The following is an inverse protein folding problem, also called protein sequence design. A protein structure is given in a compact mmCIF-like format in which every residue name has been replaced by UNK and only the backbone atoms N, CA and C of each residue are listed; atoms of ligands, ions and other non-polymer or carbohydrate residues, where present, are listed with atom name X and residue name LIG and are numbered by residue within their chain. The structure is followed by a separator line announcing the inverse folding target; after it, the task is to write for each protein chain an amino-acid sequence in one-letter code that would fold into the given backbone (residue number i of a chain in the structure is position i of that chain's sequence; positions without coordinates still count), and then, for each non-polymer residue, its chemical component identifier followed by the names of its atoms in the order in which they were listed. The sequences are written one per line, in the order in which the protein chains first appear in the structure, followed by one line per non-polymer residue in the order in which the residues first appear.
data_IF_266288378976
#
_entry.id   IF_266288378976
#
_cell.length_a   1.000
_cell.length_b   1.000
_cell.length_c   1.000
_cell.angle_alpha   90.00
_cell.angle_beta   90.00
_cell.angle_gamma   90.00
#
_symmetry.space_group_name_H-M   'P 1'
#
loop_
_entity.id
_entity.type
_entity.pdbx_description
1 polymer ?
#
# COMPACT_ATOMS: atom_id res chain seq x y z
N UNK A 1 -13.01 -9.45 19.98
CA UNK A 1 -13.00 -8.21 19.66
C UNK A 1 -12.16 -7.19 20.36
N UNK A 2 -11.72 -5.92 20.21
CA UNK A 2 -11.61 -5.54 20.63
C UNK A 2 -12.23 -4.17 21.08
N UNK A 3 -12.10 -3.95 22.42
CA UNK A 3 -12.96 -2.76 23.51
C UNK A 3 -12.60 -1.89 23.49
N UNK A 4 -13.67 -1.12 22.23
CA UNK A 4 -13.37 0.91 22.32
C UNK A 4 -13.49 1.19 23.16
N UNK A 5 -12.97 2.60 23.67
CA UNK A 5 -13.38 3.47 24.75
C UNK A 5 -15.12 3.87 24.15
N UNK A 6 -15.98 4.42 25.34
CA UNK A 6 -17.14 4.52 24.79
C UNK A 6 -17.20 6.26 23.48
N UNK A 7 -15.92 7.45 23.89
CA UNK A 7 -15.71 8.32 23.01
C UNK A 7 -15.53 7.26 21.40
N UNK A 8 -13.86 6.39 21.37
CA UNK A 8 -13.79 6.17 20.51
C UNK A 8 -14.70 5.51 19.58
N UNK A 9 -15.58 4.55 20.49
CA UNK A 9 -16.99 4.08 19.63
C UNK A 9 -18.00 5.32 19.17
N UNK A 10 -18.27 6.13 19.66
CA UNK A 10 -18.94 7.21 19.49
C UNK A 10 -18.52 8.12 17.98
N UNK A 11 -17.28 8.09 18.12
CA UNK A 11 -16.40 8.73 16.42
C UNK A 11 -16.55 7.95 15.52
N UNK A 12 -16.43 6.46 15.98
CA UNK A 12 -16.77 5.31 14.45
C UNK A 12 -17.77 5.38 13.90
N UNK A 13 -19.31 5.43 14.76
CA UNK A 13 -20.52 5.51 14.46
C UNK A 13 -20.42 6.40 13.78
N UNK A 14 -20.57 7.83 14.37
CA UNK A 14 -20.88 9.32 13.58
C UNK A 14 -20.19 9.51 12.67
N UNK A 15 -18.44 8.69 12.33
CA UNK A 15 -18.02 8.56 11.22
C UNK A 15 -18.50 8.27 9.63
N UNK A 16 -19.10 6.64 10.15
CA UNK A 16 -19.58 5.82 9.28
C UNK A 16 -20.98 6.29 9.15
N UNK A 17 -21.77 6.96 10.11
CA UNK A 17 -23.34 6.83 10.40
C UNK A 17 -23.94 5.52 10.82
N UNK A 18 -23.35 4.53 10.63
CA UNK A 18 -23.70 3.48 11.26
C UNK A 18 -24.15 3.43 12.88
N UNK A 19 -25.46 2.59 13.37
CA UNK A 19 -25.94 2.27 14.43
C UNK A 19 -25.01 1.54 14.96
N UNK A 20 -24.35 0.49 14.35
CA UNK A 20 -23.79 -0.86 14.41
C UNK A 20 -22.59 -0.73 14.70
N UNK A 21 -21.73 -0.86 15.98
CA UNK A 21 -20.20 -0.29 16.03
C UNK A 21 -19.34 -1.52 15.88
N UNK A 22 -19.85 -2.87 15.88
CA UNK A 22 -18.93 -3.74 14.87
C UNK A 22 -19.00 -3.45 12.95
N UNK A 23 -20.04 -3.07 12.38
CA UNK A 23 -20.10 -2.60 10.99
C UNK A 23 -19.76 -1.62 10.74
N UNK A 24 -19.56 -0.49 12.10
CA UNK A 24 -18.99 0.76 11.69
C UNK A 24 -17.50 0.85 11.82
N UNK A 25 -16.61 -0.70 12.81
CA UNK A 25 -15.13 -0.89 12.53
C UNK A 25 -14.86 -1.62 11.32
N UNK A 26 -15.64 -2.49 11.07
CA UNK A 26 -15.43 -3.21 9.75
C UNK A 26 -15.17 -2.12 8.44
N UNK A 27 -16.21 -1.31 8.08
CA UNK A 27 -16.49 -0.33 7.13
C UNK A 27 -15.16 0.53 7.57
N UNK A 28 -14.77 1.14 8.59
CA UNK A 28 -13.49 1.89 8.69
C UNK A 28 -12.33 1.14 8.28
N UNK A 29 -12.19 -0.11 8.75
CA UNK A 29 -10.92 -1.01 8.40
C UNK A 29 -11.03 -1.60 7.31
N UNK A 30 -11.94 -1.42 6.52
CA UNK A 30 -12.10 -1.93 5.00
C UNK A 30 -11.34 -1.01 4.43
N UNK A 31 -12.05 0.33 4.71
CA UNK A 31 -11.61 1.19 3.75
C UNK A 31 -10.59 1.82 3.72
N UNK A 32 -9.84 1.50 4.79
CA UNK A 32 -8.39 1.91 5.47
C UNK A 32 -7.39 0.85 4.69
N UNK A 33 -7.85 -0.30 4.66
CA UNK A 33 -6.51 -1.42 3.62
C UNK A 33 -6.80 -1.06 2.15
N UNK A 34 -8.40 -0.81 2.07
CA UNK A 34 -8.38 -0.03 0.20
C UNK A 34 -7.72 0.74 -0.02
N UNK A 35 -7.88 2.32 0.89
CA UNK A 35 -7.42 3.57 0.44
C UNK A 35 -5.67 3.18 0.73
N UNK A 36 -5.12 1.93 1.72
CA UNK A 36 -3.62 1.70 1.54
C UNK A 36 -2.90 1.23 0.75
N UNK A 37 -3.71 0.18 0.26
CA UNK A 37 -3.67 -0.94 -1.53
C UNK A 37 -3.87 0.66 -2.59
N UNK A 38 -4.58 1.11 -2.99
CA UNK A 38 -4.43 1.66 -3.91
C UNK A 38 -3.84 2.84 -3.83
N UNK A 39 -3.01 3.36 -3.03
CA UNK A 39 -2.03 4.26 -2.79
C UNK A 39 -0.79 3.89 -3.30
N UNK A 40 -0.14 1.93 -2.63
CA UNK A 40 0.72 1.42 -2.80
C UNK A 40 0.87 1.01 -4.57
N UNK A 41 -0.47 1.12 -5.34
CA UNK A 41 -0.40 0.43 -6.60
C UNK A 41 -0.48 1.58 -7.28
N UNK A 42 -1.09 3.08 -7.14
CA UNK A 42 -0.74 4.10 -7.79
C UNK A 42 1.19 4.41 -7.74
N UNK A 43 1.75 4.21 -6.62
CA UNK A 43 2.94 4.29 -6.65
C UNK A 43 3.79 3.33 -7.56
N UNK A 44 3.45 2.21 -7.37
CA UNK A 44 4.10 1.26 -7.84
C UNK A 44 4.06 1.63 -9.61
N UNK A 45 3.04 1.56 -9.79
CA UNK A 45 2.39 1.98 -11.34
C UNK A 45 3.42 3.06 -11.96
N UNK A 46 3.31 4.33 -11.22
CA UNK A 46 4.08 5.42 -11.62
C UNK A 46 5.57 5.22 -11.63
N UNK A 47 6.56 4.32 -10.80
CA UNK A 47 7.93 3.85 -11.27
C UNK A 47 7.56 2.93 -12.58
N UNK A 48 6.55 1.76 -12.60
CA UNK A 48 6.50 1.00 -14.11
C UNK A 48 6.49 1.87 -14.96
N UNK A 49 6.17 3.06 -15.44
CA UNK A 49 5.72 4.01 -15.94
C UNK A 49 6.80 4.32 -16.38
N UNK A 50 7.59 5.03 -15.36
CA UNK A 50 9.05 5.60 -15.53
C UNK A 50 10.12 4.72 -16.01
N UNK A 51 10.13 3.33 -16.03
CA UNK A 51 11.37 2.29 -15.82
C UNK A 51 10.74 1.72 -17.13
N UNK A 52 9.48 1.84 -17.46
CA UNK A 52 9.31 0.95 -18.89
C UNK A 52 8.84 -0.84 -18.56
N UNK A 53 8.96 -0.80 -17.11
CA UNK A 53 8.87 -2.51 -16.65
C UNK A 53 8.58 -2.53 -15.40
N UNK A 54 8.09 -3.95 -15.08
CA UNK A 54 7.80 -4.37 -13.63
C UNK A 54 9.04 -4.54 -12.55
N UNK A 55 8.56 -4.36 -11.27
CA UNK A 55 9.59 -4.62 -10.41
C UNK A 55 10.96 -5.65 -10.53
N UNK A 56 10.39 -7.02 -10.51
CA UNK A 56 11.46 -7.96 -10.69
C UNK A 56 12.20 -7.63 -11.92
N UNK A 57 11.96 -6.64 -12.88
CA UNK A 57 12.56 -6.93 -14.18
C UNK A 57 13.55 -5.58 -14.02
N UNK A 58 12.91 -4.12 -13.02
CA UNK A 58 13.88 -3.69 -13.16
C UNK A 58 14.99 -3.67 -11.85
N UNK A 59 14.69 -4.45 -10.93
CA UNK A 59 15.81 -5.10 -9.84
C UNK A 59 16.69 -6.17 -10.56
N UNK A 60 16.47 -6.97 -11.50
CA UNK A 60 17.22 -7.97 -12.38
C UNK A 60 18.28 -7.21 -13.28
N UNK A 61 17.79 -5.93 -14.55
CA UNK A 61 18.93 -5.17 -14.61
C UNK A 61 19.53 -4.20 -14.07
N UNK A 62 19.16 -3.67 -12.69
CA UNK A 62 20.25 -3.04 -11.86
C UNK A 62 21.21 -3.61 -11.22
N UNK A 63 20.60 -5.12 -11.43
CA UNK A 63 21.63 -5.72 -10.50
C UNK A 63 23.12 -6.29 -11.91
N UNK A 64 22.23 -6.36 -13.45
CA UNK A 64 23.17 -6.44 -14.46
C UNK A 64 23.93 -5.48 -15.05
N UNK A 65 23.91 -3.95 -14.75
CA UNK A 65 24.02 -2.70 -14.96
C UNK A 65 23.36 -2.31 -16.27
N UNK A 66 22.24 -2.96 -16.60
CA UNK A 66 21.45 -2.95 -17.71
C UNK A 66 20.22 -1.99 -17.70
N UNK A 67 20.26 -0.78 -16.87
CA UNK A 67 19.58 -0.18 -16.70
C UNK A 67 19.25 0.61 -18.05
N UNK A 68 18.20 1.78 -18.92
CA UNK A 68 18.00 2.37 -19.60
C UNK A 68 18.60 3.60 -19.37
N UNK A 69 19.58 3.86 -19.76
CA UNK A 69 20.08 5.61 -19.96
C UNK A 69 21.59 6.06 -18.60
N UNK A 70 22.29 6.95 -18.71
CA UNK A 70 22.95 7.62 -17.55
C UNK A 70 22.14 7.62 -16.81
N UNK A 71 20.98 7.06 -15.64
CA UNK A 71 20.52 7.43 -14.68
C UNK A 71 21.50 7.54 -13.65
N UNK A 72 21.25 8.98 -13.12
CA UNK A 72 21.75 9.08 -11.62
C UNK A 72 21.91 7.99 -10.84
N UNK A 73 22.75 7.43 -10.06
CA UNK A 73 22.82 6.45 -9.33
C UNK A 73 22.17 6.68 -7.86
N UNK A 74 22.47 7.51 -7.31
CA UNK A 74 20.97 8.04 -6.46
C UNK A 74 19.62 8.11 -6.50
N UNK A 75 19.38 8.90 -7.32
CA UNK A 75 17.87 8.63 -7.80
C UNK A 75 17.50 7.20 -8.32
N UNK A 76 18.14 6.22 -8.64
CA UNK A 76 18.20 5.19 -9.19
C UNK A 76 17.98 4.00 -7.78
N UNK A 77 18.53 4.12 -6.77
CA UNK A 77 18.69 3.57 -5.71
C UNK A 77 17.87 3.96 -4.71
N UNK A 78 17.52 5.01 -4.90
CA UNK A 78 15.95 5.85 -4.21
C UNK A 78 14.80 5.55 -4.88
N UNK A 79 14.41 5.05 -6.08
CA UNK A 79 13.45 4.85 -6.71
C UNK A 79 13.55 2.88 -6.48
N UNK A 80 14.62 2.25 -6.25
CA UNK A 80 14.40 0.76 -5.94
C UNK A 80 13.79 0.46 -4.67
N UNK A 81 14.58 1.12 -3.50
CA UNK A 81 14.20 1.35 -2.48
C UNK A 81 12.67 1.74 -1.84
N UNK A 82 11.45 2.59 -2.85
CA UNK A 82 10.78 3.18 -2.19
C UNK A 82 9.62 1.69 -2.90
N UNK A 83 10.10 1.30 -4.33
CA UNK A 83 9.40 0.09 -4.44
C UNK A 83 9.32 -0.86 -3.77
N UNK A 84 10.38 -1.47 -3.70
CA UNK A 84 10.60 -2.37 -3.20
C UNK A 84 10.01 -2.31 -1.39
N UNK A 85 9.94 -1.21 -1.00
CA UNK A 85 8.93 -0.93 0.05
C UNK A 85 7.35 -1.40 0.18
N UNK A 86 7.10 -0.51 -1.39
CA UNK A 86 5.96 -0.62 -1.72
C UNK A 86 5.46 -1.94 -2.31
N UNK A 87 5.48 -3.03 -3.11
CA UNK A 87 5.74 -3.96 -3.49
C UNK A 87 5.22 -4.85 -1.87
N UNK A 88 6.41 -5.11 -1.23
CA UNK A 88 6.75 -5.50 0.19
C UNK A 88 4.98 -5.11 1.29
N UNK A 89 4.52 -3.56 1.23
CA UNK A 89 3.76 -3.45 2.07
C UNK A 89 2.46 -3.87 1.27
N UNK A 90 1.70 -3.85 -0.01
CA UNK A 90 0.87 -3.79 -0.83
C UNK A 90 0.98 -5.62 0.00
N UNK A 91 1.60 -6.45 -0.50
CA UNK A 91 1.43 -7.92 -0.23
C UNK A 91 1.20 -7.94 1.31
N UNK A 92 2.16 -7.38 1.91
CA UNK A 92 1.18 -6.99 3.44
C UNK A 92 -0.28 -6.93 3.72
N UNK A 93 -1.07 -6.02 2.86
CA UNK A 93 -2.00 -5.40 3.42
C UNK A 93 -3.18 -6.47 2.66
N UNK A 94 -2.57 -6.89 1.45
CA UNK A 94 -3.47 -7.58 0.65
C UNK A 94 -3.99 -9.01 1.60
N UNK A 95 -2.34 -9.49 2.46
CA UNK A 95 -2.98 -10.88 3.17
C UNK A 95 -3.93 -10.22 3.81
N UNK A 96 -3.78 -8.97 5.08
CA UNK A 96 -4.48 -8.50 6.22
C UNK A 96 -5.92 -8.34 5.64
N UNK A 97 -5.92 -8.22 4.35
CA UNK A 97 -7.83 -7.83 3.82
C UNK A 97 -8.19 -8.96 3.54
N UNK A 98 -7.56 -10.28 3.32
CA UNK A 98 -7.64 -11.53 2.75
C UNK A 98 -8.16 -12.31 4.29
N UNK A 99 -7.31 -12.18 5.34
CA UNK A 99 -7.62 -12.69 6.02
C UNK A 99 -8.83 -12.26 6.82
N UNK A 100 -9.45 -10.63 6.43
CA UNK A 100 -10.39 -10.06 7.13
C UNK A 100 -11.92 -10.52 6.11
N UNK A 101 -11.55 -11.24 4.99
CA UNK A 101 -13.12 -10.99 4.30
C UNK A 101 -13.26 -12.50 4.23
#
# INVERSE_FOLDING_TARGET
MPRFSPEVGAHLLKATRSQDLDAAFEMVFSEYLSLKIDSLERSIKRKEEKWGMEFPTFKRRLAEDDLPGEADSYRVEQDFWEWEEAETLKSHYQEVQAEWT
#
